data_IF_330939889570
#
_entry.id   IF_330939889570
#
_cell.length_a   1.000
_cell.length_b   1.000
_cell.length_c   1.000
_cell.angle_alpha   90.00
_cell.angle_beta   90.00
_cell.angle_gamma   90.00
#
_symmetry.space_group_name_H-M   'P 1'
#
loop_
_entity.id
_entity.type
_entity.pdbx_description
1 polymer ?
#
# COMPACT_ATOMS: atom_id res chain seq x y z
N UNK A 1 14.99 -2.00 -22.17
CA UNK A 1 14.20 -3.17 -20.91
C UNK A 1 12.51 -2.70 -20.50
N UNK A 2 11.59 -3.80 -20.54
CA UNK A 2 10.50 -3.72 -19.65
C UNK A 2 10.97 -2.98 -18.06
N UNK A 3 10.60 -2.36 -17.33
CA UNK A 3 10.69 -2.25 -15.72
C UNK A 3 9.86 -1.79 -14.79
N UNK A 4 9.48 -2.19 -13.63
CA UNK A 4 8.41 -2.07 -12.96
C UNK A 4 9.07 -1.56 -11.64
N UNK A 5 8.48 -0.69 -11.03
CA UNK A 5 8.68 -0.14 -9.91
C UNK A 5 7.38 -0.37 -8.73
N UNK A 6 8.38 -0.40 -7.87
CA UNK A 6 7.46 -1.10 -6.16
C UNK A 6 7.65 -0.36 -5.18
N UNK A 7 6.63 -0.59 -4.02
CA UNK A 7 6.96 0.55 -2.71
C UNK A 7 5.77 -0.53 -1.66
N UNK A 8 6.60 -0.48 -0.78
CA UNK A 8 5.42 -1.89 0.15
C UNK A 8 5.89 -0.87 1.57
N UNK A 9 4.72 -0.85 2.17
CA UNK A 9 4.56 -0.25 3.76
C UNK A 9 4.44 -1.91 4.79
N UNK A 10 5.39 -1.53 5.70
CA UNK A 10 5.19 -2.71 6.77
C UNK A 10 4.70 -2.22 7.97
N UNK A 11 4.39 -2.88 9.13
CA UNK A 11 4.61 -2.35 10.33
C UNK A 11 5.94 -2.41 10.37
N UNK A 12 6.66 -1.65 12.31
CA UNK A 12 7.84 -2.39 12.91
C UNK A 12 7.91 -3.25 13.16
N UNK A 13 6.86 -4.06 13.22
CA UNK A 13 6.70 -5.63 13.98
C UNK A 13 7.12 -6.63 12.32
N UNK A 14 7.40 -6.27 11.28
CA UNK A 14 7.73 -6.99 9.86
C UNK A 14 6.51 -7.09 9.01
N UNK A 15 4.76 -6.90 9.69
CA UNK A 15 3.62 -7.36 9.23
C UNK A 15 3.84 -6.34 7.78
N UNK A 16 3.78 -6.87 6.81
CA UNK A 16 3.35 -6.18 5.24
C UNK A 16 1.93 -5.45 5.46
N UNK A 17 1.71 -4.16 4.69
CA UNK A 17 -0.14 -4.16 5.42
C UNK A 17 -0.01 -3.60 3.73
N UNK A 18 0.48 -2.91 2.88
CA UNK A 18 0.23 -2.23 1.52
C UNK A 18 1.20 -2.18 1.01
N UNK A 19 1.04 -2.01 -0.12
CA UNK A 19 2.37 -1.63 -1.65
C UNK A 19 1.82 -2.10 -2.63
N UNK A 20 2.12 -1.24 -3.59
CA UNK A 20 1.94 -1.47 -5.24
C UNK A 20 3.18 -1.71 -5.96
N UNK A 21 2.99 -2.16 -7.31
CA UNK A 21 4.20 -3.01 -8.33
C UNK A 21 3.37 -2.49 -9.43
N UNK A 22 4.24 -1.60 -10.15
CA UNK A 22 3.72 -1.50 -11.72
C UNK A 22 4.00 -2.38 -12.67
N UNK A 23 5.08 -3.63 -12.06
CA UNK A 23 5.15 -4.67 -13.20
C UNK A 23 4.13 -5.76 -13.00
N UNK A 24 2.66 -5.62 -12.26
CA UNK A 24 1.86 -6.70 -12.46
C UNK A 24 1.04 -6.18 -13.14
N UNK A 25 0.70 -4.76 -13.71
CA UNK A 25 -0.03 -4.25 -14.85
C UNK A 25 0.72 -4.04 -16.26
N UNK A 26 0.99 -4.68 -17.24
CA UNK A 26 1.26 -4.87 -18.32
C UNK A 26 1.23 -3.03 -18.92
N UNK A 27 0.21 -2.11 -18.66
CA UNK A 27 -0.19 -1.16 -18.91
C UNK A 27 1.00 -0.03 -18.12
N UNK A 28 1.02 -0.23 -16.85
CA UNK A 28 1.94 0.27 -15.80
C UNK A 28 3.70 -0.30 -15.69
N UNK A 29 3.82 -1.17 -16.93
CA UNK A 29 5.19 -1.28 -17.16
C UNK A 29 5.79 0.29 -17.79
N UNK A 30 6.96 0.74 -17.17
CA UNK A 30 7.71 1.56 -18.10
C UNK A 30 8.50 0.93 -19.10
N UNK A 31 8.50 1.14 -20.24
CA UNK A 31 8.91 0.42 -21.47
C UNK A 31 10.39 1.27 -21.80
N UNK A 32 10.95 0.61 -22.71
CA UNK A 32 12.41 1.00 -23.12
C UNK A 32 13.00 2.12 -22.67
N UNK A 33 12.97 1.68 -21.02
CA UNK A 33 14.43 2.09 -20.39
C UNK A 33 15.67 1.29 -20.72
N UNK A 34 16.43 2.56 -21.53
CA UNK A 34 17.72 2.20 -22.13
C UNK A 34 19.10 2.52 -20.86
N UNK A 35 20.36 2.21 -21.20
CA UNK A 35 21.27 1.70 -19.86
C UNK A 35 22.06 3.59 -19.72
N UNK A 36 22.29 3.72 -18.88
CA UNK A 36 21.85 5.38 -18.40
C UNK A 36 20.73 6.03 -18.13
N UNK A 37 19.86 5.84 -18.53
CA UNK A 37 18.48 6.77 -18.47
C UNK A 37 18.30 7.22 -17.02
N UNK A 38 18.08 7.98 -16.38
CA UNK A 38 17.54 8.31 -15.03
C UNK A 38 16.08 8.47 -15.57
N UNK A 39 15.00 7.81 -14.41
CA UNK A 39 13.93 7.84 -14.33
C UNK A 39 13.19 8.37 -12.98
N UNK A 40 12.55 9.01 -12.88
CA UNK A 40 11.74 9.84 -11.50
C UNK A 40 10.62 9.30 -11.54
N UNK A 41 9.89 8.52 -10.43
CA UNK A 41 8.68 7.87 -10.34
C UNK A 41 8.06 8.32 -8.88
N UNK A 42 6.84 8.48 -9.11
CA UNK A 42 6.21 9.14 -8.00
C UNK A 42 4.89 8.04 -7.61
N UNK A 43 4.47 7.83 -6.71
CA UNK A 43 3.48 6.94 -6.04
C UNK A 43 2.23 7.94 -5.15
N UNK A 44 1.10 8.30 -5.90
CA UNK A 44 0.18 9.10 -5.09
C UNK A 44 -0.72 8.05 -4.39
N UNK A 45 -1.01 8.16 -3.34
CA UNK A 45 -2.01 7.32 -2.58
C UNK A 45 -2.98 7.73 -1.64
N UNK A 46 -4.09 7.13 -1.22
CA UNK A 46 -4.50 8.20 -0.10
C UNK A 46 -4.23 6.68 1.33
N UNK A 47 -3.58 7.63 2.16
CA UNK A 47 -2.93 7.06 3.51
C UNK A 47 -3.75 6.33 4.51
N UNK A 48 -4.57 5.44 4.18
CA UNK A 48 -5.54 5.23 5.10
C UNK A 48 -5.18 3.71 5.96
N UNK A 49 -4.04 4.33 6.14
CA UNK A 49 -2.73 3.32 7.39
C UNK A 49 -3.62 4.12 8.66
N UNK A 50 -3.49 3.10 9.59
CA UNK A 50 -3.85 3.92 11.29
C UNK A 50 -2.55 4.89 11.88
N UNK A 51 -2.91 5.54 13.32
CA UNK A 51 -1.79 5.93 13.76
C UNK A 51 -0.54 5.13 13.85
N UNK A 52 0.33 5.34 13.71
CA UNK A 52 1.36 4.52 14.06
C UNK A 52 2.75 4.85 13.64
N UNK A 53 3.57 3.82 13.62
CA UNK A 53 5.03 3.92 12.88
C UNK A 53 5.12 2.50 11.79
N UNK A 54 5.54 3.15 10.43
CA UNK A 54 5.71 2.64 9.39
C UNK A 54 7.19 2.21 8.60
N UNK A 55 7.23 1.01 8.05
CA UNK A 55 8.41 1.11 7.41
C UNK A 55 8.41 0.90 6.06
N UNK A 56 8.67 1.89 5.13
CA UNK A 56 8.70 1.92 3.44
C UNK A 56 9.68 1.00 3.06
N UNK A 57 9.77 0.53 2.24
CA UNK A 57 10.85 -0.16 1.00
C UNK A 57 10.27 0.58 -0.55
N UNK A 58 11.11 0.44 -1.25
CA UNK A 58 11.04 0.86 -2.92
C UNK A 58 12.31 0.15 -3.39
N UNK A 59 11.30 -0.15 -4.98
CA UNK A 59 12.41 -1.06 -5.46
C UNK A 59 12.37 -1.29 -7.23
N UNK A 60 13.12 -1.58 -8.06
CA UNK A 60 12.86 -1.51 -9.00
C UNK A 60 12.67 -3.17 -9.96
N UNK A 61 12.39 -3.58 -10.65
CA UNK A 61 12.26 -5.25 -11.17
C UNK A 61 12.03 -4.80 -12.84
N UNK A 62 12.48 -6.12 -13.41
CA UNK A 62 12.41 -6.51 -14.52
C UNK A 62 12.73 -7.70 -14.93
N UNK A 63 12.91 -7.91 -16.49
CA UNK A 63 13.49 -9.09 -16.67
C UNK A 63 14.64 -9.57 -17.32
N UNK A 64 15.74 -10.52 -16.80
CA UNK A 64 16.77 -10.75 -16.52
C UNK A 64 16.77 -12.18 -17.54
N UNK A 65 17.26 -12.49 -18.61
CA UNK A 65 16.98 -14.05 -18.85
C UNK A 65 15.14 -14.57 -19.15
N UNK A 66 14.87 -13.44 -19.37
CA UNK A 66 13.23 -13.72 -19.80
C UNK A 66 12.34 -14.13 -18.04
N UNK A 67 12.99 -13.88 -16.88
CA UNK A 67 12.46 -14.20 -15.64
C UNK A 67 12.78 -12.73 -15.10
N UNK A 68 11.35 -12.74 -14.49
CA UNK A 68 11.54 -11.55 -13.69
C UNK A 68 12.00 -11.24 -12.37
N UNK A 69 12.96 -10.56 -12.15
CA UNK A 69 13.92 -10.17 -11.07
C UNK A 69 13.79 -8.93 -10.42
N UNK A 70 13.95 -9.17 -8.93
CA UNK A 70 14.39 -7.76 -8.45
C UNK A 70 15.83 -7.12 -8.97
N UNK A 71 16.18 -6.15 -10.15
CA UNK A 71 17.05 -5.50 -10.62
C UNK A 71 18.07 -4.39 -8.74
N UNK A 72 16.83 -3.99 -8.12
CA UNK A 72 17.33 -3.32 -6.85
C UNK A 72 16.43 -3.15 -6.01
N UNK A 73 16.59 -2.83 -4.87
CA UNK A 73 15.50 -2.51 -3.42
C UNK A 73 16.63 -1.67 -2.34
N UNK A 74 15.70 -0.60 -2.02
CA UNK A 74 15.82 0.06 -0.66
C UNK A 74 15.33 -0.61 -0.21
N UNK A 75 15.43 -1.12 1.45
CA UNK A 75 14.58 -2.14 2.46
C UNK A 75 14.50 -1.02 3.43
N UNK A 76 13.17 -0.78 4.26
CA UNK A 76 13.25 -0.34 5.04
C UNK A 76 13.90 1.28 5.49
N UNK A 77 14.19 2.11 4.07
CA UNK A 77 14.99 3.11 4.26
C UNK A 77 14.33 4.44 4.84
N UNK A 78 13.24 4.19 5.09
CA UNK A 78 12.29 5.50 5.39
C UNK A 78 11.40 4.81 6.48
N UNK A 79 11.32 6.17 7.80
CA UNK A 79 10.02 5.26 8.55
C UNK A 79 9.21 6.80 8.42
N UNK A 80 7.89 6.17 8.22
CA UNK A 80 7.20 7.00 8.46
C UNK A 80 6.14 7.30 9.66
N UNK A 81 5.83 8.18 10.04
CA UNK A 81 4.77 8.58 11.00
C UNK A 81 3.42 8.98 10.80
N UNK A 82 2.43 8.22 11.10
CA UNK A 82 0.81 8.71 10.59
C UNK A 82 0.62 9.19 12.15
N UNK A 83 -0.01 10.37 11.95
CA UNK A 83 -0.44 11.01 12.84
C UNK A 83 -1.94 10.51 13.50
N UNK A 84 -2.44 10.83 14.73
CA UNK A 84 -3.57 10.43 15.00
C UNK A 84 -4.44 11.70 14.76
N UNK A 85 -5.69 10.89 14.45
CA UNK A 85 -6.74 11.97 13.86
C UNK A 85 -8.26 11.88 15.46
N UNK A 86 -8.40 13.53 15.12
CA UNK A 86 -9.09 12.87 16.52
C UNK A 86 -10.72 12.29 15.91
N UNK A 87 -11.52 11.85 16.38
CA UNK A 87 -13.21 10.90 16.42
C UNK A 87 -12.46 10.28 15.32
N UNK A 88 -11.19 9.62 15.47
CA UNK A 88 -11.19 8.22 14.50
C UNK A 88 -11.40 7.01 15.03
N UNK A 89 -12.62 6.17 14.29
CA UNK A 89 -13.06 5.35 15.35
C UNK A 89 -13.32 3.86 15.05
N UNK A 90 -12.36 3.52 13.86
CA UNK A 90 -11.40 2.62 12.73
C UNK A 90 -10.72 2.03 13.90
N UNK A 91 -10.22 1.26 13.60
CA UNK A 91 -9.39 0.12 14.48
C UNK A 91 -8.35 -1.06 13.09
N UNK A 92 -7.40 -1.58 14.06
CA UNK A 92 -6.64 -2.33 13.21
C UNK A 92 -5.43 -1.53 12.51
N UNK A 93 -4.47 -2.02 11.56
CA UNK A 93 -3.82 -1.93 11.29
C UNK A 93 -4.21 -0.76 9.66
N UNK A 94 -5.20 -0.60 9.26
CA UNK A 94 -5.97 0.02 8.24
C UNK A 94 -7.15 0.40 8.15
N UNK A 95 -7.98 1.85 7.91
CA UNK A 95 -8.77 2.30 7.90
C UNK A 95 -9.86 1.99 6.64
N UNK A 96 -11.22 1.11 6.33
CA UNK A 96 -11.48 1.05 5.51
C UNK A 96 -12.60 2.16 5.00
N UNK A 97 -12.88 3.10 5.52
CA UNK A 97 -14.21 3.80 5.11
C UNK A 97 -14.97 3.63 5.46
N UNK A 98 -15.35 2.64 6.59
CA UNK A 98 -16.75 1.89 6.93
C UNK A 98 -17.72 2.96 7.21
N UNK A 99 -18.76 3.08 6.81
CA UNK A 99 -19.95 3.88 7.35
C UNK A 99 -20.70 2.78 7.83
N UNK A 100 -21.10 2.70 9.42
CA UNK A 100 -22.19 2.10 9.94
C UNK A 100 -23.42 1.98 10.03
N UNK A 101 -24.32 1.03 9.59
CA UNK A 101 -25.53 1.04 9.73
C UNK A 101 -25.91 0.40 10.74
N UNK A 102 -27.35 0.84 11.60
CA UNK A 102 -28.24 0.60 12.38
C UNK A 102 -29.60 0.43 12.59
N UNK A 103 -30.23 -0.60 11.89
CA UNK A 103 -31.50 -0.62 11.99
C UNK A 103 -32.30 -1.31 13.48
N UNK A 104 -33.67 -0.94 14.06
CA UNK A 104 -33.94 -1.16 15.26
C UNK A 104 -35.11 -2.14 14.64
N UNK A 105 -35.55 -3.60 14.69
CA UNK A 105 -36.42 -4.16 14.46
C UNK A 105 -37.48 -4.05 15.44
N UNK A 106 -38.72 -3.74 15.04
CA UNK A 106 -39.85 -3.94 16.02
C UNK A 106 -39.58 -5.22 16.49
N UNK A 107 -39.84 -5.31 18.04
CA UNK A 107 -40.38 -6.40 18.77
C UNK A 107 -41.95 -6.07 18.73
N UNK A 108 -42.61 -7.34 18.38
CA UNK A 108 -43.89 -7.27 18.89
C UNK A 108 -44.33 -7.44 20.16
N UNK A 109 -44.58 -6.29 20.92
CA UNK A 109 -45.06 -6.85 22.34
C UNK A 109 -46.17 -8.35 22.61
N UNK A 110 -45.90 -9.31 23.43
CA UNK A 110 -46.51 -10.12 23.82
C UNK A 110 -48.12 -9.67 24.44
N UNK A 111 -48.89 -10.03 23.78
CA UNK A 111 -50.27 -9.54 24.04
C UNK A 111 -50.69 -10.18 25.65
N UNK A 112 -51.31 -8.92 26.01
CA UNK A 112 -51.31 -9.35 28.11
C UNK A 112 -52.83 -10.29 27.75
#
# INVERSE_FOLDING_TARGET
>A
KEVGFAFLFKSVTGLVLAGSDTHKAKRERTRLVGPGATVTINFTFSCLMMPGIYLASAGVRGLVNDELCMLHKVVEGILIRVASEPDLVAIGFVNLDATPQVALSPTALPAR
#
